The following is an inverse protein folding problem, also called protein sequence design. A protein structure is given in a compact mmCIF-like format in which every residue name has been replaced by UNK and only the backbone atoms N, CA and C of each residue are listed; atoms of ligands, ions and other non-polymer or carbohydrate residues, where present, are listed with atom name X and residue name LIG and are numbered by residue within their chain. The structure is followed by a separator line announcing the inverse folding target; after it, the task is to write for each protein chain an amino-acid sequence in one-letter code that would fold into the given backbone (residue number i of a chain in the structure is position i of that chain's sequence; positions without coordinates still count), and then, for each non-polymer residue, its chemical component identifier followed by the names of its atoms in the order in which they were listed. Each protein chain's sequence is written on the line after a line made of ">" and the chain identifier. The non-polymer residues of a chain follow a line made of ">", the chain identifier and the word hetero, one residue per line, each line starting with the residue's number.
data_IF_330040264414
#
_entry.id   IF_330040264414
#
_cell.length_a   1.000
_cell.length_b   1.000
_cell.length_c   1.000
_cell.angle_alpha   90.00
_cell.angle_beta   90.00
_cell.angle_gamma   90.00
#
_symmetry.space_group_name_H-M   'P 1'
#
loop_
_entity.id
_entity.type
_entity.pdbx_description
1 polymer ?
#
# COMPACT_ATOMS: atom_id res chain seq x y z
N UNK A 1 3.89 -16.52 -3.19
CA UNK A 1 4.50 -16.32 -4.05
C UNK A 1 5.14 -14.55 -4.71
N UNK A 2 6.17 -14.53 -4.16
CA UNK A 2 6.86 -13.42 -4.07
C UNK A 2 7.46 -12.99 -5.21
N UNK A 3 7.71 -13.72 -6.17
CA UNK A 3 8.25 -13.54 -7.34
C UNK A 3 7.06 -12.59 -8.00
N UNK A 4 6.09 -13.23 -8.67
CA UNK A 4 4.46 -12.99 -9.09
C UNK A 4 3.92 -11.53 -8.29
N UNK A 5 4.38 -11.01 -6.66
CA UNK A 5 3.90 -9.86 -6.24
C UNK A 5 4.64 -8.79 -6.83
N UNK A 6 6.14 -9.14 -6.60
CA UNK A 6 7.55 -8.18 -7.33
C UNK A 6 6.65 -7.79 -9.04
N UNK A 7 6.46 -8.73 -9.58
CA UNK A 7 6.44 -8.19 -11.20
C UNK A 7 5.38 -7.32 -11.22
N UNK A 8 4.07 -7.95 -10.43
CA UNK A 8 2.68 -6.90 -11.04
C UNK A 8 3.30 -5.90 -10.60
N UNK A 9 3.60 -5.43 -9.20
CA UNK A 9 3.86 -4.28 -8.68
C UNK A 9 5.39 -3.32 -9.75
N UNK A 10 5.85 -3.88 -9.78
CA UNK A 10 7.56 -3.35 -10.90
C UNK A 10 6.73 -2.63 -12.23
N UNK A 11 5.42 -3.44 -12.85
CA UNK A 11 4.32 -3.07 -13.71
C UNK A 11 3.72 -2.18 -13.66
N UNK A 12 3.73 -1.61 -12.27
CA UNK A 12 3.06 -0.39 -12.23
C UNK A 12 3.78 0.73 -12.10
N UNK A 13 5.20 0.68 -12.24
CA UNK A 13 5.87 1.48 -12.42
C UNK A 13 6.13 2.61 -10.93
N UNK A 14 5.51 3.00 -10.08
CA UNK A 14 5.34 3.90 -8.94
C UNK A 14 6.84 4.41 -8.50
N UNK A 15 6.19 5.91 -8.88
CA UNK A 15 7.59 6.66 -8.87
C UNK A 15 8.15 6.33 -6.85
N UNK A 16 9.66 6.66 -7.55
CA UNK A 16 10.36 6.83 -6.23
C UNK A 16 10.45 5.15 -5.18
N UNK A 17 10.16 3.92 -5.93
CA UNK A 17 10.00 2.85 -5.23
C UNK A 17 10.06 1.61 -6.35
N UNK A 18 10.79 0.44 -5.92
CA UNK A 18 11.21 -0.78 -6.42
C UNK A 18 10.94 -1.43 -5.45
N UNK A 19 10.41 -3.29 -6.84
CA UNK A 19 10.25 -4.30 -5.06
C UNK A 19 11.05 -5.31 -5.55
N UNK A 20 11.53 -6.00 -4.92
CA UNK A 20 12.54 -7.11 -5.19
C UNK A 20 11.96 -8.29 -4.54
N UNK A 21 11.33 -9.74 -4.87
CA UNK A 21 10.89 -10.80 -4.62
C UNK A 21 12.09 -11.63 -3.14
N UNK A 22 11.62 -11.22 -1.87
CA UNK A 22 11.97 -12.38 -0.79
C UNK A 22 11.51 -13.16 -0.31
N UNK A 23 12.39 -14.32 0.11
CA UNK A 23 12.10 -15.45 0.87
C UNK A 23 12.71 -15.32 2.63
N UNK A 24 11.51 -15.23 3.71
CA UNK A 24 12.21 -15.13 4.86
C UNK A 24 11.34 -15.98 5.72
N UNK A 25 12.35 -16.31 6.82
CA UNK A 25 11.52 -17.18 8.16
C UNK A 25 11.93 -16.18 9.18
N UNK A 26 10.45 -15.75 9.94
CA UNK A 26 10.40 -14.85 10.92
C UNK A 26 11.09 -15.47 12.30
N UNK A 27 11.87 -15.11 13.04
CA UNK A 27 12.36 -15.83 14.25
C UNK A 27 10.89 -15.31 15.28
N UNK A 28 10.68 -14.39 15.17
CA UNK A 28 9.25 -14.24 16.00
C UNK A 28 8.14 -13.14 15.41
N UNK A 29 6.78 -12.94 16.30
CA UNK A 29 5.85 -12.41 15.64
C UNK A 29 4.96 -12.85 14.80
N UNK A 30 4.31 -12.68 13.81
CA UNK A 30 3.56 -13.18 13.05
C UNK A 30 3.93 -14.44 12.09
N UNK A 31 3.44 -15.48 12.14
CA UNK A 31 4.19 -17.36 11.38
C UNK A 31 5.43 -17.18 11.81
N UNK A 32 5.45 -17.36 13.00
CA UNK A 32 6.90 -18.10 13.38
C UNK A 32 7.31 -18.92 13.15
N UNK A 33 8.75 -19.45 12.58
CA UNK A 33 9.19 -20.47 11.94
C UNK A 33 8.41 -21.25 10.82
N UNK A 34 7.93 -20.27 10.35
CA UNK A 34 7.01 -20.34 8.81
C UNK A 34 7.80 -19.41 7.71
N UNK A 35 7.96 -20.53 6.65
CA UNK A 35 8.73 -19.81 5.33
C UNK A 35 7.70 -18.82 4.66
N UNK A 36 7.99 -17.31 4.87
CA UNK A 36 7.40 -16.40 4.18
C UNK A 36 7.90 -16.29 3.17
N UNK A 37 7.13 -15.53 2.44
CA UNK A 37 7.17 -15.26 0.66
C UNK A 37 6.73 -14.03 0.66
N UNK A 38 7.34 -13.06 -0.35
CA UNK A 38 6.76 -11.29 0.20
C UNK A 38 7.43 -10.61 -0.53
N UNK A 39 7.70 -9.39 -0.70
CA UNK A 39 8.29 -7.82 -1.49
C UNK A 39 9.13 -7.02 -0.50
N UNK A 40 10.45 -7.21 -0.61
CA UNK A 40 11.26 -6.11 -0.23
C UNK A 40 10.93 -4.73 -1.34
N UNK A 41 11.18 -3.81 -0.45
CA UNK A 41 10.55 -1.85 -1.09
C UNK A 41 11.64 -1.36 -1.02
N UNK A 42 12.44 -1.37 -2.06
CA UNK A 42 13.57 0.03 -1.95
C UNK A 42 13.05 0.91 -2.39
N UNK A 43 13.46 2.16 -1.33
CA UNK A 43 12.67 3.77 -2.15
C UNK A 43 14.14 3.91 -2.76
N UNK A 44 14.01 4.43 -3.77
CA UNK A 44 14.73 5.02 -4.67
C UNK A 44 14.60 6.31 -4.74
N UNK A 45 13.95 6.77 -4.81
CA UNK A 45 13.58 8.72 -4.78
C UNK A 45 12.46 9.04 -3.44
N UNK A 46 13.25 9.51 -2.41
CA UNK A 46 12.20 9.91 -1.05
C UNK A 46 11.24 10.90 -1.77
N UNK A 47 11.52 12.19 -2.86
CA UNK A 47 10.67 12.44 -2.74
C UNK A 47 9.82 12.72 -3.69
N UNK A 48 9.27 11.34 -4.31
CA UNK A 48 8.79 11.47 -5.28
C UNK A 48 7.50 10.19 -4.43
N UNK A 49 8.17 9.28 -3.47
CA UNK A 49 7.33 8.19 -2.77
C UNK A 49 5.94 8.97 -1.96
N UNK A 50 5.25 8.44 -2.74
CA UNK A 50 3.53 8.82 -2.22
C UNK A 50 3.35 7.65 -1.32
N UNK A 51 3.52 7.47 -0.01
CA UNK A 51 3.26 5.89 1.12
C UNK A 51 1.97 5.89 0.94
N UNK A 52 1.20 6.72 1.15
CA UNK A 52 -0.21 6.39 1.16
C UNK A 52 -0.96 5.67 -0.20
N UNK A 53 -0.25 6.35 -1.35
CA UNK A 53 -0.64 5.40 -2.88
C UNK A 53 0.16 3.65 -2.43
N UNK A 54 1.51 3.93 -2.26
CA UNK A 54 1.76 2.87 -2.29
C UNK A 54 1.03 1.92 -1.60
N UNK A 55 0.60 2.01 -0.68
CA UNK A 55 -0.11 1.17 0.68
C UNK A 55 -1.47 0.63 -0.42
N UNK A 56 -1.79 1.81 -1.37
CA UNK A 56 -3.24 0.95 -1.44
C UNK A 56 -2.55 -0.21 -3.01
N UNK A 57 -1.62 0.49 -3.49
CA UNK A 57 -1.00 -0.07 -4.57
C UNK A 57 -0.31 -1.79 -4.02
N UNK A 58 0.22 -2.06 -2.97
CA UNK A 58 -0.17 -3.06 -2.18
C UNK A 58 -0.96 -4.04 -1.66
N UNK A 59 -1.91 -2.85 -1.28
CA UNK A 59 -3.45 -3.94 -1.10
C UNK A 59 -4.22 -4.22 -1.95
N UNK A 60 -3.83 -3.66 -3.47
CA UNK A 60 -4.89 -3.95 -4.27
C UNK A 60 -4.36 -5.61 -4.86
N UNK A 61 -2.96 -5.50 -4.60
CA UNK A 61 -2.22 -6.70 -5.55
C UNK A 61 -2.24 -8.18 -4.45
N UNK A 62 -2.29 -7.76 -3.24
CA UNK A 62 -2.65 -8.87 -2.06
C UNK A 62 -4.14 -9.31 -2.31
N UNK A 63 -5.49 -8.02 -2.53
CA UNK A 63 -6.48 -8.93 -2.48
C UNK A 63 -6.69 -9.16 -4.04
N UNK A 64 -5.90 -9.24 -5.17
CA UNK A 64 -5.96 -9.94 -6.40
C UNK A 64 -5.33 -11.34 -6.36
N UNK A 65 -3.82 -11.17 -5.83
CA UNK A 65 -3.44 -13.06 -5.65
C UNK A 65 -3.80 -13.62 -4.24
N UNK A 66 -4.21 -13.11 -3.33
CA UNK A 66 -4.73 -13.65 -1.87
C UNK A 66 -5.88 -13.77 -1.90
N UNK A 67 -6.82 -13.74 -2.17
CA UNK A 67 -8.61 -12.99 -1.96
C UNK A 67 -8.99 -13.79 -0.44
N UNK A 68 -8.78 -15.22 -0.45
CA UNK A 68 -9.25 -16.04 0.80
C UNK A 68 -8.81 -15.56 1.82
N UNK A 69 -7.56 -15.22 2.19
CA UNK A 69 -6.31 -15.25 3.15
C UNK A 69 -6.28 -13.50 3.62
N UNK A 70 -6.07 -12.67 2.44
CA UNK A 70 -6.23 -11.24 2.83
C UNK A 70 -7.29 -10.22 3.30
N UNK A 71 -8.12 -10.64 4.47
CA UNK A 71 -9.10 -9.72 5.14
C UNK A 71 -8.52 -7.93 5.16
N UNK A 72 -8.96 -7.16 4.33
CA UNK A 72 -9.35 -5.67 4.71
C UNK A 72 -9.93 -5.08 6.01
N UNK A 73 -10.67 -6.07 6.69
CA UNK A 73 -11.76 -5.35 8.04
C UNK A 73 -11.10 -5.37 8.63
N UNK A 74 -10.01 -5.75 9.44
CA UNK A 74 -9.10 -5.70 10.62
C UNK A 74 -8.58 -4.02 10.16
N UNK A 75 -8.18 -3.77 9.09
CA UNK A 75 -7.82 -2.59 8.29
C UNK A 75 -8.44 -1.24 8.52
N UNK A 76 -9.80 -1.62 8.87
CA UNK A 76 -10.85 -0.14 8.54
C UNK A 76 -10.78 0.68 10.22
N UNK A 77 -10.07 0.58 11.03
CA UNK A 77 -9.89 1.02 12.33
C UNK A 77 -8.25 2.26 11.68
N UNK A 78 -7.78 1.44 10.75
CA UNK A 78 -6.14 2.21 10.03
C UNK A 78 -6.68 3.13 9.01
N UNK A 79 -7.43 2.69 8.08
CA UNK A 79 -7.59 3.21 7.34
C UNK A 79 -8.61 4.29 7.33
N UNK A 80 -9.46 4.00 7.76
CA UNK A 80 -10.47 4.82 8.21
C UNK A 80 -11.20 5.60 7.22
N UNK A 81 -11.54 5.07 6.07
CA UNK A 81 -12.28 4.99 4.99
C UNK A 81 -12.97 3.78 4.50
N UNK A 82 -14.47 3.69 5.45
CA UNK A 82 -14.85 2.29 4.56
C UNK A 82 -15.01 2.16 3.09
N UNK A 83 -15.46 3.32 2.72
CA UNK A 83 -15.50 3.83 0.68
C UNK A 83 -14.20 3.44 0.07
N UNK A 84 -12.86 3.63 0.25
CA UNK A 84 -12.17 3.46 -0.35
C UNK A 84 -11.46 2.00 0.45
N UNK A 85 -12.05 0.95 1.06
CA UNK A 85 -12.09 -0.45 1.58
C UNK A 85 -12.78 -1.05 0.65
N UNK A 86 -13.88 -0.59 0.43
CA UNK A 86 -14.93 -1.12 -0.39
C UNK A 86 -14.24 -0.83 -1.88
N UNK A 87 -13.84 0.22 -2.69
CA UNK A 87 -13.20 0.79 -3.71
C UNK A 87 -11.84 -0.57 -3.95
N UNK A 88 -11.30 -0.59 -3.76
CA UNK A 88 -9.98 -1.68 -3.42
C UNK A 88 -10.89 -3.25 -3.81
N UNK A 89 -11.58 -3.44 -2.78
CA UNK A 89 -12.47 -4.43 -3.04
C UNK A 89 -12.83 -5.24 -4.20
N UNK A 90 -13.34 -4.00 -4.72
CA UNK A 90 -14.10 -4.08 -6.12
C UNK A 90 -13.28 -4.05 -6.99
N UNK A 91 -11.60 -3.86 -7.00
CA UNK A 91 -11.19 -3.65 -7.86
C UNK A 91 -10.60 -2.50 -8.69
N UNK A 92 -11.26 -1.45 -8.13
CA UNK A 92 -10.62 -0.21 -8.79
C UNK A 92 -9.35 0.10 -8.64
N UNK A 93 -8.97 0.85 -9.86
CA UNK A 93 -7.69 1.39 -9.67
C UNK A 93 -6.86 1.86 -8.87
N UNK A 94 -5.86 0.84 -8.35
CA UNK A 94 -5.39 2.23 -6.83
C UNK A 94 -4.91 3.59 -7.07
N UNK A 95 -4.44 3.97 -8.40
CA UNK A 95 -4.09 5.28 -8.56
C UNK A 95 -5.31 6.44 -8.89
N UNK A 96 -6.51 5.65 -9.40
CA UNK A 96 -7.37 6.78 -9.06
C UNK A 96 -7.83 6.60 -7.67
N UNK A 97 -8.08 5.71 -7.11
CA UNK A 97 -8.25 5.95 -5.82
C UNK A 97 -7.43 7.05 -5.10
N UNK A 98 -5.70 6.96 -5.31
CA UNK A 98 -5.26 7.60 -4.58
C UNK A 98 -5.16 9.15 -5.41
N UNK A 99 -5.54 9.24 -6.17
CA UNK A 99 -5.54 10.83 -7.26
C UNK A 99 -7.09 11.73 -6.47
N UNK A 100 -8.19 10.74 -5.37
CA UNK A 100 -9.30 10.80 -5.38
C UNK A 100 -9.42 11.56 -3.99
N UNK A 101 -8.46 11.27 -3.36
CA UNK A 101 -7.58 12.29 -2.16
C UNK A 101 -7.23 13.40 -2.06
N UNK A 102 -6.73 14.09 -3.27
CA UNK A 102 -6.12 15.22 -3.77
C UNK A 102 -6.49 16.46 -3.39
N UNK A 103 -7.90 16.50 -3.43
CA UNK A 103 -9.04 17.63 -3.27
C UNK A 103 -9.36 17.59 -1.50
N UNK A 104 -8.90 16.81 -1.13
CA UNK A 104 -9.44 16.71 0.72
C UNK A 104 -7.87 17.00 1.29
N UNK A 105 -6.62 16.38 0.70
CA UNK A 105 -5.31 17.05 1.12
C UNK A 105 -5.09 18.49 0.49
N UNK A 106 -5.48 18.63 -0.01
CA UNK A 106 -5.01 20.08 -0.63
C UNK A 106 -6.01 21.44 0.76
N UNK A 107 -7.03 21.14 0.82
CA UNK A 107 -8.12 21.58 2.10
C UNK A 107 -7.32 21.34 3.39
N UNK A 108 -6.94 19.93 3.65
CA UNK A 108 -6.13 19.92 5.07
C UNK A 108 -4.90 20.74 4.90
N UNK A 109 -4.05 20.74 3.94
CA UNK A 109 -3.17 21.47 3.79
C UNK A 109 -3.29 22.78 4.08
N UNK A 110 -4.21 23.52 3.69
CA UNK A 110 -4.50 25.19 4.18
C UNK A 110 -4.79 25.14 5.30
N UNK A 111 -5.78 24.48 5.96
CA UNK A 111 -6.28 24.32 7.07
C UNK A 111 -5.06 24.38 8.20
N UNK A 112 -4.19 23.53 8.20
CA UNK A 112 -2.93 23.31 9.21
C UNK A 112 -1.95 24.23 9.20
N UNK A 113 -2.19 25.23 8.01
CA UNK A 113 -1.00 25.93 7.73
C UNK A 113 -1.10 27.40 8.85
N UNK A 114 -2.27 27.52 9.06
CA UNK A 114 -2.46 28.17 10.19
C UNK A 114 -1.57 27.70 11.94
N UNK A 115 -0.99 26.70 11.82
CA UNK A 115 -1.02 25.71 12.73
C UNK A 115 0.64 25.36 12.98
N UNK A 116 1.40 25.57 11.74
CA UNK A 116 2.56 25.46 11.54
C UNK A 116 3.32 25.99 12.16
N UNK A 117 4.53 25.46 13.20
CA UNK A 117 5.71 25.93 13.60
C UNK A 117 6.91 25.94 12.75
N UNK A 118 7.06 25.01 12.11
CA UNK A 118 8.25 24.83 11.26
C UNK A 118 7.52 24.22 9.64
#
# INVERSE_FOLDING_TARGET
>A
NGPALSDALNARKIPGVRFYPVTFTPTAAKFPNELCQGVFIVITNRTEVRAARLGAELASALLKMSPASFSMDVNLKLIGSPADIARLKSGDDPASIAASWSAAEARWRLLRAKYLLY
#
